data_IF_744623551653
#
_entry.id   IF_744623551653
#
_cell.length_a   1.000
_cell.length_b   1.000
_cell.length_c   1.000
_cell.angle_alpha   90.00
_cell.angle_beta   90.00
_cell.angle_gamma   90.00
#
_symmetry.space_group_name_H-M   'P 1'
#
loop_
_entity.id
_entity.type
_entity.pdbx_description
1 polymer ?
#
# COMPACT_ATOMS: atom_id res chain seq x y z
N UNK A 1 -11.33 4.76 -6.45
CA UNK A 1 -10.16 5.47 -6.89
C UNK A 1 -10.45 6.75 -6.34
N UNK A 2 -9.56 7.56 -6.19
CA UNK A 2 -9.01 8.34 -5.28
C UNK A 2 -8.26 10.02 -5.99
N UNK A 3 -7.77 9.26 -6.69
CA UNK A 3 -6.66 10.63 -7.36
C UNK A 3 -6.99 10.28 -8.95
N UNK A 4 -6.29 11.28 -9.75
CA UNK A 4 -6.52 11.00 -11.05
C UNK A 4 -4.90 11.09 -11.51
N UNK A 5 -4.15 10.49 -12.80
CA UNK A 5 -3.36 10.69 -13.14
C UNK A 5 -3.48 12.51 -14.23
N UNK A 6 -2.91 13.48 -14.06
CA UNK A 6 -2.99 14.75 -14.67
C UNK A 6 -1.93 14.76 -15.67
N UNK A 7 -0.91 13.73 -15.62
CA UNK A 7 0.28 14.03 -16.65
C UNK A 7 0.18 12.39 -16.96
N UNK A 8 -0.78 11.87 -17.86
CA UNK A 8 -0.94 10.68 -18.53
C UNK A 8 -0.05 10.75 -19.90
N UNK A 9 0.77 11.28 -20.30
CA UNK A 9 2.16 11.08 -20.66
C UNK A 9 3.57 10.74 -20.57
N UNK A 10 3.88 10.89 -19.26
CA UNK A 10 4.86 10.30 -18.55
C UNK A 10 5.11 9.18 -18.29
N UNK A 11 5.72 8.79 -18.36
CA UNK A 11 6.35 7.34 -18.24
C UNK A 11 6.23 6.63 -17.09
N UNK A 12 5.60 5.19 -17.01
CA UNK A 12 5.08 4.53 -16.08
C UNK A 12 5.73 4.55 -14.44
N UNK A 13 7.40 4.44 -14.37
CA UNK A 13 7.84 4.85 -12.81
C UNK A 13 7.55 6.12 -12.76
N UNK A 14 7.17 7.24 -13.74
CA UNK A 14 7.03 8.68 -12.88
C UNK A 14 5.54 9.28 -12.77
N UNK A 15 4.36 8.13 -12.83
CA UNK A 15 3.37 8.54 -13.05
C UNK A 15 3.29 9.17 -11.41
N UNK A 16 2.34 9.79 -11.54
CA UNK A 16 1.97 10.12 -10.04
C UNK A 16 0.11 10.69 -10.24
N UNK A 17 -0.77 10.71 -9.21
CA UNK A 17 -1.92 10.83 -8.93
C UNK A 17 -2.75 11.95 -8.24
N UNK A 18 -3.15 13.43 -8.64
CA UNK A 18 -3.26 14.38 -8.22
C UNK A 18 -4.61 13.96 -7.63
N UNK A 19 -5.04 14.14 -5.83
CA UNK A 19 -5.88 13.48 -5.37
C UNK A 19 -7.19 14.55 -5.80
N UNK A 20 -8.18 13.55 -5.83
CA UNK A 20 -9.93 14.77 -6.28
C UNK A 20 -10.24 15.37 -4.76
N UNK A 21 -10.03 16.19 -4.23
CA UNK A 21 -10.73 16.53 -2.69
C UNK A 21 -12.18 16.38 -2.75
N UNK A 22 -12.69 16.52 -3.59
CA UNK A 22 -14.47 16.47 -3.46
C UNK A 22 -15.29 15.22 -3.70
N UNK A 23 -14.28 13.94 -3.66
CA UNK A 23 -15.04 12.55 -3.43
C UNK A 23 -15.04 12.02 -2.29
N UNK A 24 -14.08 12.85 -1.27
CA UNK A 24 -13.86 12.02 -0.01
C UNK A 24 -13.48 13.63 0.95
N UNK A 25 -13.28 12.82 2.25
CA UNK A 25 -12.23 13.83 3.45
C UNK A 25 -10.78 12.92 3.60
N UNK A 26 -9.92 13.41 3.21
CA UNK A 26 -8.83 12.63 3.08
C UNK A 26 -7.93 13.07 3.90
N UNK A 27 -7.56 12.03 5.03
CA UNK A 27 -6.39 12.16 6.16
C UNK A 27 -5.22 11.46 5.55
N UNK A 28 -4.14 11.78 6.43
CA UNK A 28 -2.80 11.09 6.08
C UNK A 28 -1.68 10.51 6.76
N UNK A 29 -1.29 9.15 7.48
CA UNK A 29 -1.03 8.91 8.78
C UNK A 29 0.49 8.91 8.08
N UNK A 30 1.50 9.84 8.92
CA UNK A 30 2.70 9.98 8.46
C UNK A 30 3.65 8.53 8.89
N UNK A 31 4.44 8.35 7.96
CA UNK A 31 5.39 7.00 8.01
C UNK A 31 6.49 6.98 8.09
N UNK A 32 7.31 7.08 8.93
CA UNK A 32 8.48 7.19 9.48
C UNK A 32 9.21 5.87 9.32
N UNK A 33 10.09 5.92 8.56
CA UNK A 33 10.81 4.85 8.62
C UNK A 33 11.33 4.51 10.11
N UNK A 34 11.26 3.38 10.83
CA UNK A 34 12.44 3.05 11.95
C UNK A 34 13.66 2.64 10.91
N UNK A 35 14.47 3.17 11.82
CA UNK A 35 15.84 2.99 11.16
C UNK A 35 15.99 1.75 9.94
N UNK A 36 16.76 1.58 8.95
CA UNK A 36 17.84 1.14 8.22
C UNK A 36 17.38 -0.34 7.73
N UNK A 37 16.45 -0.53 7.59
CA UNK A 37 16.55 -1.92 6.34
C UNK A 37 15.92 -1.84 4.98
N UNK A 38 17.55 -2.00 4.20
CA UNK A 38 17.14 -1.69 3.23
C UNK A 38 16.90 -3.20 2.37
N UNK A 39 16.18 -3.59 1.15
CA UNK A 39 15.61 -4.61 0.82
C UNK A 39 14.08 -4.75 1.87
N UNK A 40 13.24 -4.80 1.00
CA UNK A 40 11.92 -5.73 1.65
C UNK A 40 10.81 -4.70 2.30
N UNK A 41 10.03 -3.97 1.03
CA UNK A 41 9.08 -3.14 0.81
C UNK A 41 7.38 -3.24 1.77
N UNK A 42 7.80 -4.49 2.07
CA UNK A 42 6.59 -5.56 2.46
C UNK A 42 6.15 -5.08 4.24
N UNK A 43 7.62 -5.12 4.88
CA UNK A 43 7.29 -5.31 6.47
C UNK A 43 8.25 -3.74 6.89
N UNK A 44 8.19 -2.96 6.58
CA UNK A 44 8.56 -1.66 6.95
C UNK A 44 7.67 -1.45 8.15
N UNK A 45 8.21 -1.15 9.33
CA UNK A 45 7.42 -1.30 10.35
C UNK A 45 7.81 0.08 10.29
N UNK A 46 6.87 0.95 10.17
CA UNK A 46 6.54 2.40 10.29
C UNK A 46 5.89 3.01 11.54
N UNK A 47 6.20 4.09 12.23
CA UNK A 47 5.98 4.56 14.00
C UNK A 47 4.98 5.59 13.05
N UNK A 48 3.73 5.06 13.46
CA UNK A 48 2.49 6.29 12.97
C UNK A 48 2.80 7.53 14.05
N UNK A 49 1.89 8.42 13.55
CA UNK A 49 1.89 9.40 14.12
C UNK A 49 0.33 10.18 13.95
N UNK A 50 -0.03 11.12 14.70
CA UNK A 50 -1.28 11.65 14.31
C UNK A 50 -1.52 11.66 12.49
N UNK A 51 -2.87 11.70 12.12
CA UNK A 51 -3.01 11.60 11.12
C UNK A 51 -3.17 13.29 10.88
N UNK A 52 -2.14 13.73 8.90
CA UNK A 52 -2.59 15.25 9.05
C UNK A 52 -4.03 15.60 7.86
N UNK A 53 -4.65 16.24 7.99
CA UNK A 53 -5.15 16.81 6.32
C UNK A 53 -4.55 16.91 5.70
N UNK A 54 -5.21 16.78 4.30
CA UNK A 54 -4.94 16.86 2.79
C UNK A 54 -3.99 18.13 2.50
N UNK A 55 -4.24 19.06 3.05
CA UNK A 55 -3.11 20.39 2.59
C UNK A 55 -1.99 20.47 3.51
N UNK A 56 -1.68 19.16 4.39
CA UNK A 56 -0.71 19.39 5.93
C UNK A 56 0.14 18.26 5.11
N UNK A 57 0.10 17.68 4.46
CA UNK A 57 1.10 16.62 3.95
C UNK A 57 2.65 17.24 2.61
N UNK A 58 3.63 16.35 3.05
CA UNK A 58 4.91 17.12 3.14
C UNK A 58 5.25 16.69 1.45
N UNK A 59 5.95 17.35 0.89
CA UNK A 59 6.74 17.00 -0.67
C UNK A 59 8.03 16.00 0.46
N UNK A 60 7.80 14.71 -0.41
CA UNK A 60 8.95 14.05 -0.42
C UNK A 60 8.79 12.78 0.78
N UNK A 61 7.78 12.92 1.76
CA UNK A 61 7.39 12.08 2.83
C UNK A 61 6.50 11.06 2.53
N UNK A 62 6.44 10.34 3.27
CA UNK A 62 5.47 8.69 3.45
C UNK A 62 4.26 8.90 3.81
N UNK A 63 3.30 8.42 3.37
CA UNK A 63 1.89 8.30 4.52
C UNK A 63 0.96 7.28 3.86
N UNK A 64 0.54 6.89 4.85
CA UNK A 64 -0.81 5.76 4.89
C UNK A 64 -1.74 6.56 4.31
N UNK A 65 -2.64 6.14 3.48
CA UNK A 65 -4.06 6.95 2.80
C UNK A 65 -5.02 6.84 4.08
N UNK A 66 -6.10 7.52 4.98
CA UNK A 66 -7.05 7.80 5.30
C UNK A 66 -8.21 8.04 5.03
N UNK A 67 -9.38 7.86 4.67
CA UNK A 67 -10.65 8.19 3.71
C UNK A 67 -11.81 8.43 4.47
N UNK A 68 -12.94 8.98 4.59
CA UNK A 68 -14.23 9.78 5.27
C UNK A 68 -15.10 9.85 3.76
N UNK A 69 -15.72 8.89 4.23
CA UNK A 69 -16.61 8.56 2.77
C UNK A 69 -18.10 8.95 2.86
N UNK A 70 -18.66 9.63 1.91
CA UNK A 70 -20.09 9.64 2.25
C UNK A 70 -21.24 8.67 2.15
N UNK A 71 -20.44 7.34 1.98
CA UNK A 71 -20.93 5.97 2.24
C UNK A 71 -21.00 5.30 3.89
N UNK A 72 -20.28 6.56 4.70
CA UNK A 72 -20.39 6.17 6.11
C UNK A 72 -18.96 5.17 6.14
N UNK A 73 -18.18 5.37 5.24
CA UNK A 73 -16.54 5.25 5.81
C UNK A 73 -15.97 6.12 7.04
N UNK A 74 -15.72 6.00 7.77
CA UNK A 74 -14.87 7.40 8.95
C UNK A 74 -13.86 6.86 9.11
N UNK A 75 -12.91 7.99 8.63
CA UNK A 75 -11.72 7.19 9.35
C UNK A 75 -10.82 6.11 8.73
N UNK A 76 -11.22 5.39 7.48
CA UNK A 76 -10.85 4.32 7.21
C UNK A 76 -9.32 4.10 6.30
N UNK A 77 -9.22 3.81 6.94
CA UNK A 77 -7.75 2.88 6.54
C UNK A 77 -7.13 2.65 5.21
N UNK A 78 -7.16 3.27 4.18
CA UNK A 78 -6.96 2.39 3.34
C UNK A 78 -5.97 1.20 2.67
N UNK A 79 -4.86 1.29 3.36
CA UNK A 79 -4.15 0.34 3.67
C UNK A 79 -2.58 0.80 2.44
N UNK A 80 -2.91 1.97 1.45
CA UNK A 80 -1.99 2.62 0.43
C UNK A 80 -1.19 3.54 0.92
N UNK A 81 0.20 2.51 0.60
CA UNK A 81 0.90 4.02 1.00
C UNK A 81 1.81 4.55 -0.25
N UNK A 82 1.28 5.96 0.24
CA UNK A 82 1.79 6.61 -1.05
C UNK A 82 3.21 7.85 -0.25
N UNK A 83 3.92 8.27 -1.99
CA UNK A 83 4.81 9.14 -1.29
C UNK A 83 4.26 10.73 -2.09
N UNK A 84 4.45 11.80 -1.44
CA UNK A 84 3.74 12.74 -1.81
C UNK A 84 4.88 13.33 -2.90
N UNK A 85 4.78 13.35 -4.00
CA UNK A 85 5.62 13.59 -5.35
C UNK A 85 5.96 15.03 -5.34
N UNK A 86 4.65 16.01 -5.41
CA UNK A 86 4.27 17.40 -5.54
C UNK A 86 3.31 17.78 -5.40
N UNK A 87 2.94 18.93 -5.65
CA UNK A 87 1.61 19.49 -5.85
C UNK A 87 0.85 19.74 -7.68
N UNK A 88 -0.15 19.43 -7.69
CA UNK A 88 -1.08 20.22 -8.75
C UNK A 88 -2.11 20.99 -8.31
N UNK A 89 -1.29 22.43 -8.72
CA UNK A 89 -2.03 23.58 -7.84
C UNK A 89 -1.63 23.22 -6.61
N UNK A 90 -2.99 23.49 -5.71
CA UNK A 90 -2.90 23.43 -4.59
C UNK A 90 -3.14 21.67 -3.41
N UNK A 91 -3.31 20.92 -4.79
CA UNK A 91 -3.94 19.50 -4.26
C UNK A 91 -2.47 18.45 -4.43
N UNK A 92 -2.12 17.95 -3.90
CA UNK A 92 -0.74 16.36 -3.40
C UNK A 92 -0.88 15.57 -4.40
N UNK A 93 -0.06 15.42 -5.12
CA UNK A 93 0.29 14.31 -6.18
C UNK A 93 1.30 13.26 -5.37
N UNK A 94 0.67 12.07 -5.72
CA UNK A 94 0.41 11.04 -5.02
C UNK A 94 1.34 10.18 -6.13
N UNK A 95 2.28 9.45 -5.55
CA UNK A 95 3.32 8.18 -6.22
C UNK A 95 2.95 6.94 -5.37
N UNK A 96 1.80 6.15 -5.78
CA UNK A 96 1.93 4.64 -4.98
C UNK A 96 3.15 3.99 -5.15
N UNK A 97 3.40 3.72 -3.30
CA UNK A 97 4.17 2.88 -3.11
C UNK A 97 4.02 1.45 -3.36
N UNK A 98 3.50 1.07 -1.97
CA UNK A 98 3.06 -0.30 -1.97
C UNK A 98 0.99 -0.18 -1.39
N UNK A 99 0.74 -1.56 -1.36
CA UNK A 99 -0.59 -1.42 -0.27
C UNK A 99 0.13 -2.26 1.03
N UNK A 100 -0.11 -1.72 2.33
CA UNK A 100 0.25 -2.55 3.51
C UNK A 100 -0.05 -4.00 3.21
N UNK A 101 0.97 -5.27 4.29
CA UNK A 101 0.56 -6.11 4.03
C UNK A 101 0.33 -6.85 3.32
N UNK A 102 0.84 -6.81 1.95
CA UNK A 102 0.63 -7.53 0.48
C UNK A 102 1.81 -8.34 0.37
N UNK A 103 1.95 -9.16 0.32
CA UNK A 103 3.01 -9.91 -0.17
C UNK A 103 3.13 -10.47 -2.04
N UNK A 104 1.83 -11.16 -2.74
CA UNK A 104 1.63 -11.82 -3.70
C UNK A 104 0.74 -11.15 -4.19
N UNK A 105 0.42 -10.88 -5.47
CA UNK A 105 -0.52 -10.19 -6.03
C UNK A 105 0.01 -10.69 -7.74
N UNK A 106 -0.99 -11.61 -8.56
CA UNK A 106 -1.19 -11.69 -9.79
C UNK A 106 -1.96 -10.60 -10.42
N UNK A 107 -2.87 -10.36 -10.29
CA UNK A 107 -4.26 -9.75 -10.40
C UNK A 107 -4.88 -8.78 -9.46
N UNK A 108 -6.17 -9.24 -9.48
CA UNK A 108 -6.95 -8.67 -8.08
C UNK A 108 -6.90 -9.03 -6.84
N UNK A 109 -6.04 -9.80 -6.70
CA UNK A 109 -5.86 -11.08 -5.63
C UNK A 109 -5.00 -10.24 -4.69
N UNK A 110 -5.18 -10.51 -3.26
CA UNK A 110 -4.34 -9.57 -2.18
C UNK A 110 -3.80 -10.58 -1.11
N UNK A 111 -2.82 -11.54 -1.17
CA UNK A 111 -1.90 -12.57 -0.70
C UNK A 111 -1.81 -11.70 0.34
N UNK A 112 -1.53 -11.67 1.96
CA UNK A 112 -0.60 -11.43 3.03
C UNK A 112 0.08 -12.44 3.34
N UNK A 113 1.50 -11.83 4.02
CA UNK A 113 2.33 -13.05 4.38
C UNK A 113 1.55 -14.56 5.21
N UNK A 114 0.51 -14.00 6.23
CA UNK A 114 -0.14 -14.79 6.90
C UNK A 114 -1.01 -15.72 5.77
N UNK A 115 -1.75 -15.39 4.73
CA UNK A 115 -2.42 -16.14 3.89
C UNK A 115 -1.52 -17.24 3.18
N UNK A 116 -0.24 -17.38 3.10
CA UNK A 116 0.64 -17.59 2.40
C UNK A 116 1.42 -19.00 4.17
N UNK A 117 1.88 -18.07 4.83
CA UNK A 117 1.72 -19.25 5.70
C UNK A 117 0.68 -20.08 6.10
N UNK A 118 -0.52 -19.85 6.19
CA UNK A 118 -1.42 -20.76 5.89
C UNK A 118 -1.77 -21.91 4.68
N UNK A 119 -1.18 -20.55 4.15
CA UNK A 119 -1.42 -22.22 2.44
C UNK A 119 -0.31 -22.88 3.08
N UNK A 120 0.95 -22.64 2.93
CA UNK A 120 2.26 -23.30 3.36
C UNK A 120 2.02 -24.76 4.53
N UNK A 121 1.56 -24.18 5.35
CA UNK A 121 1.31 -24.87 6.83
C UNK A 121 0.12 -26.11 6.42
N UNK A 122 -0.87 -25.78 5.47
CA UNK A 122 -1.83 -26.81 5.02
C UNK A 122 -1.56 -27.53 3.64
N UNK A 123 -0.37 -26.70 2.91
CA UNK A 123 -0.38 -28.23 1.71
C UNK A 123 1.24 -29.22 2.72
N UNK A 124 1.93 -28.56 3.73
CA UNK A 124 2.70 -29.53 4.50
C UNK A 124 2.27 -30.45 5.16
N UNK A 125 1.00 -30.61 5.26
CA UNK A 125 0.29 -31.51 6.16
C UNK A 125 -0.31 -32.29 5.54
N UNK A 126 -0.86 -32.43 4.17
CA UNK A 126 -0.69 -32.80 3.13
C UNK A 126 -0.09 -33.93 2.82
N UNK A 127 0.86 -33.05 2.16
CA UNK A 127 2.65 -33.72 1.90
C UNK A 127 3.00 -35.21 3.20
N UNK A 128 2.90 -34.64 4.45
CA UNK A 128 3.06 -35.36 5.74
C UNK A 128 2.30 -36.92 5.65
N UNK A 129 1.09 -36.73 5.71
CA UNK A 129 0.11 -37.67 5.61
C UNK A 129 0.41 -38.41 4.03
N UNK A 130 1.11 -37.88 2.93
CA UNK A 130 1.16 -39.08 2.17
C UNK A 130 2.83 -39.57 2.30
N UNK A 131 2.69 -40.61 2.54
CA UNK A 131 4.36 -41.63 2.87
C UNK A 131 4.90 -41.95 1.29
N UNK A 132 4.69 -41.19 0.43
CA UNK A 132 5.45 -41.31 -1.16
C UNK A 132 5.99 -40.45 -1.08
N UNK A 133 7.68 -40.97 -0.89
CA UNK A 133 8.85 -40.03 -1.48
C UNK A 133 8.68 -39.13 -2.89
N UNK A 134 8.28 -37.90 -2.28
CA UNK A 134 7.98 -37.23 -3.41
C UNK A 134 9.44 -36.31 -3.71
N UNK A 135 10.47 -36.52 -5.68
CA UNK A 135 10.88 -35.65 -5.74
C UNK A 135 10.92 -34.53 -6.67
N UNK A 136 11.88 -33.75 -6.78
CA UNK A 136 11.50 -32.05 -6.79
C UNK A 136 11.88 -33.01 -8.49
N UNK A 137 11.02 -32.27 -9.16
CA UNK A 137 11.08 -32.93 -11.02
C UNK A 137 11.47 -31.46 -11.53
N UNK A 138 13.02 -31.19 -11.85
CA UNK A 138 13.54 -30.33 -12.58
C UNK A 138 12.89 -30.07 -14.07
#
# INVERSE_FOLDING_TARGET
MIAANVEPREPPESATFAVLPNIAYFEFIPLSLRGCDVAGAADARYTEADPVGLTDVAVGEHYEVVMTTFAGLYRYRLGDVVKVAGLYNSTPKLKVVCRRNLVLSINIDKNSEHDLQLAVDSAAKVLAAGAGRLEVVD
#
